data_IF_366413769585
#
_entry.id   IF_366413769585
#
_cell.length_a   1.000
_cell.length_b   1.000
_cell.length_c   1.000
_cell.angle_alpha   90.00
_cell.angle_beta   90.00
_cell.angle_gamma   90.00
#
_symmetry.space_group_name_H-M   'P 1'
#
loop_
_entity.id
_entity.type
_entity.pdbx_description
1 polymer ?
#
# COMPACT_ATOMS: atom_id res chain seq x y z
N UNK A 1 -1.12 -27.07 7.34
CA UNK A 1 -0.32 -26.69 6.46
C UNK A 1 0.33 -25.08 6.94
N UNK A 2 1.40 -25.28 6.99
CA UNK A 2 2.62 -24.39 7.17
C UNK A 2 1.83 -22.84 7.09
N UNK A 3 2.12 -21.83 8.00
CA UNK A 3 1.47 -20.81 8.03
C UNK A 3 2.05 -19.74 7.08
N UNK A 4 1.60 -18.77 6.05
CA UNK A 4 2.66 -18.20 5.21
C UNK A 4 1.61 -16.67 5.46
N UNK A 5 2.49 -15.41 5.02
CA UNK A 5 2.13 -14.12 4.79
C UNK A 5 2.12 -13.63 3.11
N UNK A 6 1.50 -13.18 2.66
CA UNK A 6 2.00 -12.75 0.99
C UNK A 6 1.33 -10.96 0.98
N UNK A 7 2.60 -10.43 0.01
CA UNK A 7 2.65 -9.14 0.29
C UNK A 7 2.11 -8.46 -1.29
N UNK A 8 1.52 -7.25 -1.73
CA UNK A 8 1.27 -7.34 -2.59
C UNK A 8 2.00 -5.88 -2.78
N UNK A 9 3.20 -5.77 -3.27
CA UNK A 9 3.51 -3.59 -3.70
C UNK A 9 2.50 -3.44 -4.71
N UNK A 10 2.27 -1.86 -5.27
CA UNK A 10 2.19 -1.56 -6.62
C UNK A 10 3.64 -1.22 -7.34
N UNK A 11 2.94 -1.23 -8.48
CA UNK A 11 4.23 -1.02 -9.57
C UNK A 11 5.18 -0.42 -9.48
N UNK A 12 5.68 0.46 -8.81
CA UNK A 12 7.23 0.68 -8.83
C UNK A 12 8.22 0.09 -8.09
N UNK A 13 9.63 1.09 -8.70
CA UNK A 13 10.41 0.28 -7.14
C UNK A 13 10.52 0.56 -5.91
N UNK A 14 10.07 2.19 -5.34
CA UNK A 14 9.97 2.34 -4.28
C UNK A 14 8.94 1.76 -3.50
N UNK A 15 7.65 1.54 -4.00
CA UNK A 15 6.89 0.45 -3.76
C UNK A 15 6.96 -0.99 -3.31
N UNK A 16 8.04 -1.64 -4.08
CA UNK A 16 8.76 -2.96 -4.34
C UNK A 16 9.76 -2.66 -2.85
N UNK A 17 10.68 -1.82 -3.05
CA UNK A 17 11.71 -1.70 -1.73
C UNK A 17 10.79 -1.89 -0.52
N UNK A 18 10.21 -0.47 -0.19
CA UNK A 18 9.65 -0.63 0.68
C UNK A 18 8.83 -2.00 1.31
N UNK A 19 8.20 -2.76 0.67
CA UNK A 19 7.32 -3.98 0.72
C UNK A 19 8.20 -5.20 1.03
N UNK A 20 9.50 -5.25 0.74
CA UNK A 20 10.16 -6.14 0.60
C UNK A 20 11.02 -5.94 2.20
N UNK A 21 11.53 -4.74 2.20
CA UNK A 21 11.98 -4.23 3.60
C UNK A 21 11.15 -4.59 4.88
N UNK A 22 9.59 -4.11 4.87
CA UNK A 22 9.13 -4.98 5.43
C UNK A 22 8.61 -6.69 5.94
N UNK A 23 9.04 -6.99 4.36
CA UNK A 23 9.34 -8.59 4.66
C UNK A 23 10.40 -9.21 5.11
N UNK A 24 11.46 -8.57 5.17
CA UNK A 24 12.07 -9.00 5.85
C UNK A 24 12.64 -8.61 6.88
N UNK A 25 11.95 -6.99 7.76
CA UNK A 25 11.42 -7.39 9.54
C UNK A 25 10.69 -8.17 9.53
N UNK A 26 9.64 -8.66 9.03
CA UNK A 26 8.54 -9.38 9.87
C UNK A 26 9.26 -10.88 9.79
N UNK A 27 10.67 -11.21 9.36
CA UNK A 27 11.04 -12.60 9.38
C UNK A 27 12.07 -11.87 10.03
N UNK A 28 12.17 -11.43 10.59
CA UNK A 28 13.49 -10.65 11.26
C UNK A 28 13.32 -11.12 12.82
N UNK A 29 12.06 -10.55 12.99
CA UNK A 29 11.28 -10.32 14.20
C UNK A 29 10.41 -11.71 14.75
N UNK A 30 10.08 -12.74 13.58
CA UNK A 30 9.83 -14.03 14.17
C UNK A 30 10.56 -14.61 14.27
N UNK A 31 11.88 -14.47 13.63
CA UNK A 31 13.17 -15.82 14.34
C UNK A 31 13.83 -15.71 15.60
N UNK A 32 13.53 -13.75 15.99
CA UNK A 32 13.77 -13.72 17.22
C UNK A 32 13.18 -14.47 18.17
N UNK A 33 11.68 -14.20 18.03
CA UNK A 33 10.73 -15.21 18.48
C UNK A 33 10.70 -16.72 18.91
N UNK A 34 11.59 -17.20 18.64
CA UNK A 34 11.67 -18.88 18.93
C UNK A 34 10.55 -19.83 17.95
N UNK A 35 9.73 -19.01 17.37
CA UNK A 35 8.78 -19.87 17.04
C UNK A 35 8.68 -19.87 15.14
N UNK A 36 8.63 -21.24 14.57
CA UNK A 36 8.30 -21.28 13.42
C UNK A 36 8.71 -20.20 12.29
N UNK A 37 9.63 -20.23 11.58
CA UNK A 37 9.77 -19.33 10.27
C UNK A 37 8.51 -19.51 9.22
N UNK A 38 7.88 -18.40 8.99
CA UNK A 38 6.79 -18.84 8.03
C UNK A 38 7.48 -18.03 6.97
N UNK A 39 7.64 -18.68 5.86
CA UNK A 39 7.93 -17.88 4.43
C UNK A 39 7.11 -16.82 4.00
N UNK A 40 7.14 -15.83 3.47
CA UNK A 40 6.72 -14.93 2.80
C UNK A 40 6.77 -15.11 1.42
N UNK A 41 5.28 -14.52 0.57
CA UNK A 41 5.40 -14.24 -0.85
C UNK A 41 4.90 -13.15 -0.92
N UNK A 42 5.71 -12.44 -2.27
CA UNK A 42 5.75 -11.25 -2.22
C UNK A 42 4.97 -10.97 -3.80
N UNK A 43 3.76 -10.82 -4.11
CA UNK A 43 3.22 -11.00 -5.37
C UNK A 43 3.53 -9.48 -6.53
N UNK A 44 3.99 -9.78 -7.36
CA UNK A 44 4.35 -8.81 -8.60
C UNK A 44 3.71 -9.08 -9.93
N UNK A 45 3.23 -7.29 -10.42
CA UNK A 45 2.59 -7.51 -11.32
C UNK A 45 3.96 -7.55 -12.49
N UNK A 46 3.74 -7.89 -13.58
CA UNK A 46 4.50 -7.97 -15.06
C UNK A 46 3.45 -6.82 -16.13
N UNK A 47 4.55 -6.00 -16.53
CA UNK A 47 3.77 -5.23 -17.65
C UNK A 47 3.98 -3.59 -17.52
N UNK A 48 3.34 -2.64 -16.86
CA UNK A 48 3.21 -1.70 -16.89
C UNK A 48 3.79 -1.22 -15.89
N UNK A 49 4.50 -0.35 -16.13
CA UNK A 49 6.17 0.40 -14.72
C UNK A 49 7.20 -1.07 -14.48
N UNK A 50 7.18 -2.23 -14.97
CA UNK A 50 8.06 -2.97 -14.90
C UNK A 50 9.42 -2.68 -15.52
N UNK A 51 10.27 -2.41 -14.68
CA UNK A 51 12.03 -1.96 -15.03
C UNK A 51 12.77 -3.02 -14.95
N UNK A 52 13.94 -3.62 -15.92
CA UNK A 52 15.22 -3.53 -15.23
C UNK A 52 15.72 -4.08 -13.73
N UNK A 53 15.75 -2.72 -13.54
CA UNK A 53 15.98 -2.43 -12.22
C UNK A 53 15.11 -3.13 -11.15
N UNK A 54 14.12 -3.11 -11.25
CA UNK A 54 13.08 -3.84 -10.44
C UNK A 54 13.25 -5.31 -10.65
N UNK A 55 13.82 -6.20 -11.98
CA UNK A 55 13.92 -7.52 -11.60
C UNK A 55 15.87 -7.88 -11.24
N UNK A 56 16.24 -6.99 -11.52
CA UNK A 56 17.76 -7.18 -10.77
C UNK A 56 17.58 -6.84 -9.33
N UNK A 57 16.91 -5.90 -8.42
CA UNK A 57 16.78 -5.88 -7.24
C UNK A 57 16.20 -7.12 -6.55
N UNK A 58 15.23 -8.12 -6.99
CA UNK A 58 14.27 -8.80 -6.92
C UNK A 58 15.57 -10.12 -7.00
N UNK A 59 16.27 -10.60 -8.02
CA UNK A 59 17.26 -11.52 -7.84
C UNK A 59 17.98 -11.45 -7.19
N UNK A 60 18.77 -10.25 -6.50
CA UNK A 60 19.69 -9.74 -5.50
C UNK A 60 19.25 -10.52 -4.38
N UNK A 61 17.88 -9.87 -3.70
CA UNK A 61 17.18 -10.27 -2.92
C UNK A 61 17.15 -11.69 -2.26
N UNK A 62 16.51 -12.12 -3.76
CA UNK A 62 16.18 -13.75 -3.65
C UNK A 62 17.52 -14.34 -3.43
N UNK A 63 18.52 -14.19 -3.71
CA UNK A 63 19.53 -15.26 -3.53
C UNK A 63 20.44 -14.61 -1.93
N UNK A 64 19.99 -13.37 -1.11
CA UNK A 64 20.20 -13.07 0.09
C UNK A 64 19.46 -13.87 0.86
N UNK A 65 17.74 -14.04 0.87
CA UNK A 65 16.95 -13.83 1.62
C UNK A 65 15.86 -15.67 0.80
N UNK A 66 16.30 -16.32 1.87
CA UNK A 66 16.11 -17.64 0.91
C UNK A 66 14.05 -17.93 1.12
N UNK A 67 13.90 -17.65 2.91
CA UNK A 67 12.43 -17.16 3.49
C UNK A 67 11.80 -16.27 2.79
N UNK A 68 12.30 -15.17 1.68
CA UNK A 68 11.42 -14.15 0.72
C UNK A 68 11.11 -15.11 -0.83
N UNK A 69 10.31 -15.10 -0.99
CA UNK A 69 9.64 -15.71 -2.35
C UNK A 69 9.63 -14.81 -3.32
N UNK A 70 9.23 -14.24 -4.59
CA UNK A 70 8.41 -13.81 -5.50
C UNK A 70 8.06 -14.45 -6.29
N UNK A 71 6.57 -14.26 -6.83
CA UNK A 71 5.66 -14.41 -7.81
C UNK A 71 5.00 -13.38 -8.43
N UNK A 72 5.20 -13.24 -10.10
CA UNK A 72 5.58 -12.49 -10.60
C UNK A 72 4.01 -12.94 -11.54
N UNK A 73 3.41 -12.43 -11.37
CA UNK A 73 1.80 -12.42 -11.84
C UNK A 73 1.93 -12.21 -13.79
N UNK A 74 0.61 -12.80 -14.71
CA UNK A 74 0.76 -12.94 -15.83
C UNK A 74 0.76 -11.32 -15.83
N UNK A 75 1.68 -11.53 -17.47
CA UNK A 75 1.83 -9.95 -18.10
C UNK A 75 0.27 -9.41 -18.86
N UNK A 76 -0.11 -8.24 -18.18
CA UNK A 76 -0.86 -7.45 -18.60
C UNK A 76 -0.55 -6.27 -19.12
N UNK A 77 -1.34 -5.69 -20.54
CA UNK A 77 -0.60 -4.39 -20.90
C UNK A 77 -1.82 -3.65 -20.81
N UNK A 78 -1.35 -2.19 -20.73
CA UNK A 78 -2.65 -0.99 -20.72
C UNK A 78 -2.43 0.08 -22.15
N UNK A 79 -2.93 0.78 -22.58
CA UNK A 79 -3.14 2.06 -23.62
C UNK A 79 -2.48 2.62 -23.32
N UNK A 80 -1.19 3.34 -23.15
CA UNK A 80 -0.74 4.56 -23.29
C UNK A 80 -0.71 5.85 -23.58
N UNK A 81 -1.98 5.09 -24.54
CA UNK A 81 -2.36 6.46 -25.70
C UNK A 81 -3.66 7.02 -25.10
N UNK A 82 -4.08 6.92 -24.13
CA UNK A 82 -5.12 7.56 -23.56
C UNK A 82 -4.92 8.91 -23.02
N UNK A 83 -5.63 9.65 -23.30
CA UNK A 83 -5.36 11.41 -22.78
C UNK A 83 -5.86 11.31 -21.51
N UNK A 84 -5.36 10.76 -20.48
CA UNK A 84 -4.81 10.76 -19.54
C UNK A 84 -4.00 10.71 -18.35
N UNK A 85 -4.01 10.84 -17.34
CA UNK A 85 -2.29 10.59 -16.50
C UNK A 85 -1.79 9.42 -16.56
N UNK A 86 -0.55 9.36 -16.24
CA UNK A 86 -0.06 8.34 -16.11
C UNK A 86 -0.09 7.46 -14.99
N UNK A 87 -0.84 8.29 -13.68
CA UNK A 87 -1.21 7.91 -12.77
C UNK A 87 -2.72 7.15 -12.96
N UNK A 88 -3.63 7.93 -13.84
CA UNK A 88 -4.84 7.20 -14.20
C UNK A 88 -4.85 5.70 -14.59
N UNK A 89 -4.08 5.77 -16.36
CA UNK A 89 -2.90 4.50 -16.83
C UNK A 89 -2.50 3.35 -15.21
N UNK A 90 -1.85 3.80 -14.45
CA UNK A 90 -1.24 2.99 -14.15
C UNK A 90 -2.03 2.52 -12.51
N UNK A 91 -3.52 3.16 -12.16
CA UNK A 91 -4.40 2.71 -11.73
C UNK A 91 -5.46 1.76 -12.24
N UNK A 92 -5.29 1.66 -13.87
CA UNK A 92 -6.25 1.03 -14.56
C UNK A 92 -5.13 -0.16 -14.56
N UNK A 93 -4.31 -0.51 -14.54
CA UNK A 93 -3.08 -1.77 -15.04
C UNK A 93 -3.12 -2.17 -13.44
N UNK A 94 -3.33 -1.87 -12.11
CA UNK A 94 -3.52 -2.45 -11.20
C UNK A 94 -4.76 -3.08 -11.02
N UNK A 95 -5.97 -2.22 -11.44
CA UNK A 95 -7.46 -2.62 -11.05
C UNK A 95 -7.40 -3.84 -11.93
N UNK A 96 -7.12 -4.11 -13.30
CA UNK A 96 -6.74 -5.08 -14.24
C UNK A 96 -5.98 -6.66 -13.37
N UNK A 97 -5.36 -6.19 -13.22
CA UNK A 97 -4.58 -7.37 -12.00
C UNK A 97 -5.51 -7.80 -10.79
N UNK A 98 -6.42 -7.24 -10.22
CA UNK A 98 -7.20 -8.07 -9.33
C UNK A 98 -7.72 -9.70 -9.57
N UNK A 99 -8.11 -10.27 -11.20
CA UNK A 99 -7.85 -11.30 -10.89
C UNK A 99 -6.97 -12.70 -10.90
N UNK A 100 -5.50 -12.11 -11.29
CA UNK A 100 -4.27 -12.58 -11.33
C UNK A 100 -4.25 -12.89 -9.51
N UNK A 101 -4.06 -11.65 -8.74
CA UNK A 101 -4.43 -11.22 -7.38
C UNK A 101 -5.20 -12.68 -6.75
N UNK A 102 -6.34 -12.86 -7.05
CA UNK A 102 -7.30 -13.80 -6.71
C UNK A 102 -6.63 -14.79 -6.86
N UNK A 103 -6.42 -15.74 -8.08
CA UNK A 103 -6.09 -16.74 -8.45
C UNK A 103 -4.48 -17.34 -8.01
N UNK A 104 -3.63 -15.96 -7.95
CA UNK A 104 -2.74 -15.93 -6.40
C UNK A 104 -2.41 -16.78 -5.47
N UNK A 105 -4.02 -15.93 -5.05
CA UNK A 105 -3.90 -16.13 -3.14
C UNK A 105 -5.02 -18.01 -3.74
N UNK A 106 -5.21 -18.16 -4.27
CA UNK A 106 -6.09 -19.72 -3.91
C UNK A 106 -5.36 -20.24 -4.48
N UNK A 107 -4.31 -20.35 -5.61
CA UNK A 107 -2.92 -21.26 -5.73
C UNK A 107 -2.06 -21.21 -4.61
N UNK A 108 -1.92 -20.29 -3.78
CA UNK A 108 -0.89 -20.58 -2.43
C UNK A 108 -1.66 -20.73 -1.41
N UNK A 109 -2.97 -20.61 -1.51
CA UNK A 109 -3.95 -21.54 -0.14
C UNK A 109 -3.67 -22.82 -0.36
N UNK A 110 -3.67 -23.48 -1.49
CA UNK A 110 -3.43 -24.93 -1.34
C UNK A 110 -2.70 -25.66 -0.96
N UNK A 111 -1.10 -24.63 -0.57
CA UNK A 111 -0.20 -25.01 0.09
C UNK A 111 0.11 -24.83 1.38
N UNK A 112 0.10 -23.50 1.62
CA UNK A 112 0.00 -22.68 2.81
C UNK A 112 -1.55 -22.09 3.00
N UNK A 113 -1.72 -21.86 4.87
CA UNK A 113 -2.39 -21.26 5.02
C UNK A 113 -2.12 -19.59 5.24
N UNK A 114 -2.93 -18.82 4.16
CA UNK A 114 -2.67 -17.39 4.43
C UNK A 114 -3.04 -16.56 5.77
N UNK A 115 -1.93 -16.34 6.55
CA UNK A 115 -1.89 -16.08 8.08
C UNK A 115 -2.65 -14.34 7.90
N UNK A 116 -1.59 -13.54 6.89
CA UNK A 116 -2.32 -12.19 6.59
C UNK A 116 -2.15 -12.19 5.17
N UNK A 117 -2.18 -10.72 4.46
CA UNK A 117 -2.78 -10.81 3.31
C UNK A 117 -2.04 -9.01 2.92
N UNK A 118 -1.09 -8.47 2.78
CA UNK A 118 -0.64 -7.00 2.96
C UNK A 118 -0.61 -6.21 1.74
N UNK A 119 -1.29 -5.19 1.62
CA UNK A 119 -1.54 -4.67 0.42
C UNK A 119 -0.97 -3.01 -0.05
N UNK A 120 -0.52 -2.46 -1.00
CA UNK A 120 -0.50 -1.40 -1.20
C UNK A 120 -1.16 -0.43 -1.45
N UNK A 121 -1.75 0.70 -0.91
CA UNK A 121 -2.48 1.70 -1.07
C UNK A 121 -2.87 1.90 -2.38
N UNK A 122 -2.60 1.56 -3.55
CA UNK A 122 -3.05 1.59 -4.38
C UNK A 122 -3.48 0.47 -5.33
N UNK A 123 -3.34 -0.86 -4.59
CA UNK A 123 -3.82 -2.09 -4.80
C UNK A 123 -5.05 -2.63 -3.87
N UNK A 124 -6.28 -0.99 -3.76
CA UNK A 124 -7.14 -1.41 -3.18
C UNK A 124 -8.08 -2.44 -3.68
N UNK A 125 -7.84 -3.03 -4.93
CA UNK A 125 -8.69 -3.73 -5.91
C UNK A 125 -8.90 -5.39 -5.27
N UNK A 126 -7.22 -5.38 -4.52
CA UNK A 126 -7.55 -6.53 -3.86
C UNK A 126 -7.92 -6.61 -2.88
N UNK A 127 -8.52 -5.62 -2.05
CA UNK A 127 -9.20 -5.40 -0.66
C UNK A 127 -10.11 -6.77 -0.97
N UNK A 128 -11.13 -7.03 -1.91
CA UNK A 128 -12.18 -7.95 -1.79
C UNK A 128 -11.71 -9.15 -1.90
N UNK A 129 -10.40 -9.34 -2.41
CA UNK A 129 -10.27 -10.52 -2.72
C UNK A 129 -9.73 -11.52 -1.70
N UNK A 130 -9.36 -10.53 -0.83
CA UNK A 130 -8.72 -10.86 0.45
C UNK A 130 -10.21 -11.24 1.74
N UNK A 131 -11.18 -10.45 1.80
CA UNK A 131 -12.50 -10.59 2.32
C UNK A 131 -12.92 -11.58 1.84
N UNK A 132 -13.05 -12.26 0.52
CA UNK A 132 -13.81 -13.10 -0.05
C UNK A 132 -13.15 -14.58 0.43
N UNK A 133 -11.43 -14.63 0.37
CA UNK A 133 -11.13 -15.60 1.11
C UNK A 133 -11.10 -15.92 2.16
N UNK A 134 -11.55 -14.89 2.70
CA UNK A 134 -11.38 -14.89 4.94
C UNK A 134 -10.14 -15.05 5.32
N UNK A 135 -9.07 -13.70 4.59
CA UNK A 135 -7.86 -13.76 4.85
C UNK A 135 -8.01 -12.04 5.19
N UNK A 136 -7.31 -12.18 6.54
CA UNK A 136 -6.97 -10.70 7.09
C UNK A 136 -5.91 -9.78 6.17
N UNK A 137 -6.69 -8.69 5.84
CA UNK A 137 -5.94 -8.07 4.87
C UNK A 137 -6.02 -7.01 5.28
N UNK A 138 -4.40 -6.33 5.25
CA UNK A 138 -3.72 -5.08 6.05
C UNK A 138 -3.16 -4.23 5.09
N UNK A 139 -3.58 -2.66 4.95
CA UNK A 139 -2.59 -1.88 4.02
C UNK A 139 -1.32 -1.40 4.25
N UNK A 140 -0.45 -1.29 3.49
CA UNK A 140 1.17 -0.88 3.86
C UNK A 140 0.68 0.31 3.32
N UNK A 141 0.98 1.56 4.49
CA UNK A 141 1.00 2.95 3.88
C UNK A 141 2.43 3.40 4.03
N UNK A 142 3.22 3.36 2.61
CA UNK A 142 4.34 3.36 2.33
C UNK A 142 4.98 5.22 2.57
N UNK A 143 3.94 5.70 3.63
CA UNK A 143 4.66 7.33 3.09
C UNK A 143 4.27 7.63 4.87
N UNK A 144 4.47 8.73 5.42
CA UNK A 144 4.29 8.94 6.85
C UNK A 144 3.05 9.20 7.56
N UNK A 145 2.65 9.39 8.73
CA UNK A 145 1.49 9.27 9.76
C UNK A 145 1.07 10.58 9.23
N UNK A 146 1.57 11.72 8.90
CA UNK A 146 1.10 12.99 8.74
C UNK A 146 -0.12 13.05 7.25
N UNK A 147 1.17 12.78 6.06
CA UNK A 147 0.13 12.25 4.92
C UNK A 147 -1.19 10.95 5.18
N UNK A 148 -0.53 10.43 5.66
CA UNK A 148 -2.13 9.05 6.28
C UNK A 148 -3.11 9.92 6.85
N UNK A 149 -3.16 10.52 7.43
CA UNK A 149 -3.87 11.46 8.28
C UNK A 149 -4.88 12.49 7.38
N UNK A 150 -3.86 12.81 6.73
CA UNK A 150 -4.82 13.80 5.59
C UNK A 150 -5.32 13.06 4.38
N UNK A 151 -4.70 12.20 3.93
CA UNK A 151 -5.34 10.76 3.48
C UNK A 151 -6.69 10.17 3.55
N UNK A 152 -6.76 10.11 5.00
CA UNK A 152 -7.54 9.46 5.66
C UNK A 152 -9.22 10.43 5.87
N UNK A 153 -9.11 11.94 5.53
CA UNK A 153 -9.72 12.94 5.29
C UNK A 153 -10.44 13.31 4.40
N UNK A 154 -9.40 12.85 3.05
CA UNK A 154 -9.60 13.19 1.86
C UNK A 154 -10.75 12.88 1.38
N UNK A 155 -11.60 11.86 1.30
CA UNK A 155 -13.22 11.35 0.96
C UNK A 155 -13.72 12.71 1.28
N UNK A 156 -13.90 12.79 2.86
CA UNK A 156 -14.61 13.81 3.16
C UNK A 156 -14.35 15.59 2.61
N UNK A 157 -13.08 15.74 2.12
CA UNK A 157 -12.36 17.03 1.32
C UNK A 157 -13.32 16.90 0.07
N UNK A 158 -13.53 15.44 -0.57
CA UNK A 158 -13.91 15.15 -1.82
C UNK A 158 -15.44 16.24 -2.08
N UNK A 159 -16.18 15.61 -0.79
CA UNK A 159 -17.37 15.87 -0.72
C UNK A 159 -17.94 17.59 -0.36
N UNK A 160 -16.86 18.16 0.07
CA UNK A 160 -16.79 19.56 0.44
C UNK A 160 -16.63 20.26 -0.71
N UNK A 161 -15.62 19.78 -2.14
CA UNK A 161 -15.15 20.55 -3.01
C UNK A 161 -15.87 20.47 -4.16
N UNK A 162 -15.87 21.35 -5.53
CA UNK A 162 -16.56 20.99 -6.43
C UNK A 162 -15.78 21.22 -7.39
N UNK A 163 -14.69 22.43 -7.19
CA UNK A 163 -13.76 22.22 -8.49
C UNK A 163 -11.67 21.76 -8.52
N UNK A 164 -11.53 21.03 -9.59
CA UNK A 164 -10.14 20.80 -8.84
C UNK A 164 -8.67 21.39 -8.78
N UNK A 165 -8.12 20.93 -8.29
CA UNK A 165 -7.30 21.86 -7.39
C UNK A 165 -6.25 22.48 -7.58
N UNK A 166 -5.62 22.06 -8.90
CA UNK A 166 -4.92 22.76 -9.88
C UNK A 166 -5.44 23.94 -9.74
N UNK A 167 -6.64 24.12 -10.12
CA UNK A 167 -7.19 25.74 -10.50
C UNK A 167 -7.35 26.41 -8.76
N UNK A 168 -7.34 25.97 -8.30
CA UNK A 168 -7.12 26.72 -6.75
C UNK A 168 -5.89 27.04 -5.66
N UNK A 169 -5.26 27.59 -6.50
CA UNK A 169 -3.79 28.27 -5.69
C UNK A 169 -3.53 29.32 -4.26
N UNK A 170 -4.53 29.72 -4.23
CA UNK A 170 -4.96 30.04 -3.00
C UNK A 170 -6.34 29.52 -1.69
N UNK A 171 -6.62 28.36 -2.18
CA UNK A 171 -7.34 27.40 -1.31
C UNK A 171 -5.96 26.90 -0.21
N UNK A 172 -6.43 26.75 0.59
CA UNK A 172 -5.54 25.91 1.97
C UNK A 172 -6.32 24.76 2.83
N UNK A 173 -6.02 23.84 2.16
CA UNK A 173 -6.82 22.89 3.42
C UNK A 173 -5.89 22.78 4.61
N UNK A 174 -7.17 22.42 5.80
CA UNK A 174 -7.36 22.40 6.83
C UNK A 174 -7.30 20.46 7.34
N UNK A 175 -6.09 20.08 7.75
CA UNK A 175 -6.27 18.25 7.58
C UNK A 175 -6.01 18.43 9.31
N UNK A 176 -6.87 17.50 10.42
CA UNK A 176 -6.79 17.08 11.72
C UNK A 176 -5.15 16.10 11.49
N UNK A 177 -3.93 16.34 12.07
CA UNK A 177 -2.85 15.59 12.32
C UNK A 177 -1.89 15.92 11.31
N UNK A 178 -2.01 17.00 10.36
CA UNK A 178 -1.28 17.42 9.28
C UNK A 178 -0.86 18.94 9.06
N UNK A 179 0.09 19.18 8.64
CA UNK A 179 0.14 20.65 8.21
C UNK A 179 -0.39 21.06 7.13
N UNK A 180 -0.91 22.36 7.43
CA UNK A 180 -1.66 22.81 6.55
C UNK A 180 -1.22 22.55 4.96
N UNK A 181 -2.24 22.85 4.16
CA UNK A 181 -1.90 22.05 2.24
C UNK A 181 -2.34 22.91 1.65
N UNK A 182 -1.43 23.68 0.60
CA UNK A 182 -2.28 24.28 -0.66
C UNK A 182 -2.97 23.14 -1.68
N UNK A 183 -4.32 23.35 -2.22
CA UNK A 183 -4.61 22.95 -3.11
C UNK A 183 -3.58 22.46 -4.26
N UNK A 184 -2.83 23.23 -4.60
CA UNK A 184 -2.30 22.74 -6.14
C UNK A 184 -0.65 22.25 -5.38
N UNK A 185 -0.83 21.90 -3.76
CA UNK A 185 0.57 21.02 -3.56
C UNK A 185 0.00 19.82 -3.17
N UNK A 186 -1.01 19.50 -3.24
CA UNK A 186 -2.01 18.00 -3.03
C UNK A 186 -1.07 16.93 -4.16
N UNK A 187 -1.13 15.80 -4.10
CA UNK A 187 -0.61 14.75 -4.95
C UNK A 187 -1.43 14.58 -6.27
N UNK A 188 -0.84 14.12 -7.48
CA UNK A 188 -0.86 14.65 -8.50
C UNK A 188 -2.26 14.21 -9.16
N UNK A 189 -2.62 13.10 -8.50
CA UNK A 189 -4.00 12.56 -8.81
C UNK A 189 -5.30 13.04 -7.82
N UNK A 190 -4.74 13.75 -7.20
CA UNK A 190 -5.42 14.52 -6.37
C UNK A 190 -6.34 15.80 -6.92
N UNK A 191 -5.18 16.44 -7.86
CA UNK A 191 -5.23 17.91 -8.32
C UNK A 191 -6.17 17.76 -9.67
N UNK A 192 -6.40 17.05 -10.41
CA UNK A 192 -7.37 17.01 -11.42
C UNK A 192 -8.94 16.24 -11.47
N UNK A 193 -9.83 16.89 -10.92
CA UNK A 193 -11.16 16.33 -10.42
C UNK A 193 -11.82 15.31 -11.66
N UNK A 194 -11.69 15.76 -13.29
CA UNK A 194 -11.77 15.43 -14.77
C UNK A 194 -10.44 14.34 -14.95
N UNK A 195 -9.90 13.94 -14.23
CA UNK A 195 -9.02 12.54 -14.74
C UNK A 195 -9.07 11.72 -13.98
N UNK A 196 -9.15 10.40 -14.33
CA UNK A 196 -9.62 9.51 -13.65
C UNK A 196 -8.74 8.78 -12.68
N UNK A 197 -7.82 8.98 -12.48
CA UNK A 197 -6.74 9.03 -11.40
C UNK A 197 -7.44 9.34 -10.08
N UNK A 198 -8.43 10.36 -10.28
CA UNK A 198 -8.71 11.26 -8.99
C UNK A 198 -10.12 10.49 -8.25
N UNK A 199 -10.94 9.85 -9.41
CA UNK A 199 -11.64 8.79 -8.52
C UNK A 199 -11.13 7.98 -7.83
N UNK A 200 -10.07 7.15 -8.67
CA UNK A 200 -9.36 5.72 -7.84
C UNK A 200 -9.11 6.43 -6.50
N UNK A 201 -8.14 7.83 -6.64
CA UNK A 201 -7.58 8.32 -5.42
C UNK A 201 -8.51 8.43 -3.99
N UNK A 202 -10.00 8.61 -4.42
CA UNK A 202 -11.14 9.01 -3.79
C UNK A 202 -11.04 7.58 -3.16
N UNK A 203 -11.35 6.40 -3.87
CA UNK A 203 -11.43 5.16 -3.31
C UNK A 203 -10.40 4.84 -2.50
N UNK A 204 -9.36 5.05 -2.81
CA UNK A 204 -8.08 4.15 -2.20
C UNK A 204 -8.25 5.32 -1.02
N UNK A 205 -8.47 6.25 -0.43
CA UNK A 205 -8.28 6.72 0.99
C UNK A 205 -9.96 6.24 1.85
N UNK A 206 -10.23 5.47 0.96
CA UNK A 206 -11.43 4.58 2.39
C UNK A 206 -10.82 3.51 2.84
N UNK A 207 -9.62 3.81 3.60
CA UNK A 207 -8.81 2.45 4.14
C UNK A 207 -9.48 1.75 5.01
N UNK A 208 -10.61 2.25 5.94
CA UNK A 208 -11.36 1.95 7.16
C UNK A 208 -11.80 0.17 6.81
N UNK A 209 -12.01 0.03 5.51
CA UNK A 209 -12.75 -1.28 5.49
C UNK A 209 -11.54 -2.32 5.56
N UNK A 210 -10.30 -2.18 5.96
CA UNK A 210 -9.09 -3.35 6.05
C UNK A 210 -9.16 -3.66 7.58
N UNK A 211 -8.55 -4.64 7.56
CA UNK A 211 -8.23 -5.43 9.09
C UNK A 211 -7.11 -4.56 10.20
N UNK A 212 -6.16 -3.76 9.24
CA UNK A 212 -5.71 -2.61 9.91
C UNK A 212 -4.43 -1.84 9.06
N UNK A 213 -3.98 -1.12 9.23
CA UNK A 213 -2.98 -0.17 8.46
C UNK A 213 -1.54 -0.27 9.32
N UNK A 214 -0.30 -0.83 8.16
CA UNK A 214 0.75 -0.82 8.75
C UNK A 214 1.27 0.38 8.35
N UNK A 215 1.57 1.58 9.07
CA UNK A 215 2.29 3.01 8.55
C UNK A 215 4.01 2.62 8.61
N UNK A 216 4.58 3.36 7.89
CA UNK A 216 5.72 3.55 7.85
C UNK A 216 6.61 5.15 8.30
N UNK A 217 6.68 5.02 9.54
CA UNK A 217 7.06 6.06 10.71
C UNK A 217 7.10 5.06 12.25
N UNK A 218 7.45 6.18 12.80
CA UNK A 218 7.71 6.03 14.29
C UNK A 218 7.02 7.01 15.32
N UNK A 219 6.33 6.65 16.76
CA UNK A 219 5.97 7.63 17.39
C UNK A 219 6.83 9.22 17.64
N UNK A 220 8.24 9.26 17.77
CA UNK A 220 9.04 10.25 18.12
C UNK A 220 8.92 10.98 16.66
N UNK A 221 8.76 10.93 15.60
CA UNK A 221 8.77 11.06 14.19
C UNK A 221 7.75 12.10 14.09
N UNK A 222 6.40 11.48 14.50
CA UNK A 222 4.77 12.19 14.00
C UNK A 222 4.39 11.89 15.36
N UNK A 223 4.42 12.36 16.30
CA UNK A 223 3.71 11.66 17.06
C UNK A 223 2.37 12.84 17.54
N UNK A 224 2.16 13.64 16.74
CA UNK A 224 0.52 14.48 16.79
C UNK A 224 -0.27 13.85 15.94
N UNK A 225 0.23 13.68 14.40
CA UNK A 225 -0.15 12.82 13.69
C UNK A 225 -0.86 11.24 14.32
N UNK A 226 0.03 10.93 14.39
CA UNK A 226 -0.09 9.15 15.54
C UNK A 226 -1.34 9.49 16.25
N UNK A 227 -1.23 10.19 17.11
CA UNK A 227 -2.16 10.72 18.13
C UNK A 227 -4.04 10.76 17.57
N UNK A 228 -3.81 11.85 16.30
CA UNK A 228 -4.86 11.99 15.60
C UNK A 228 -5.87 10.95 15.00
N UNK A 229 -4.56 10.24 14.26
CA UNK A 229 -5.16 8.86 13.67
C UNK A 229 -5.61 7.56 14.57
N UNK A 230 -5.00 7.87 15.57
CA UNK A 230 -5.36 6.77 16.22
C UNK A 230 -6.82 6.81 17.43
N UNK A 231 -7.00 8.23 17.33
CA UNK A 231 -8.13 8.70 18.19
C UNK A 231 -9.41 8.76 17.30
N UNK A 232 -9.19 8.88 15.81
CA UNK A 232 -9.98 9.48 15.19
C UNK A 232 -10.91 8.08 13.99
N UNK A 233 -9.63 7.19 13.80
CA UNK A 233 -10.70 6.32 12.85
C UNK A 233 -10.68 4.82 13.59
N UNK A 234 -10.74 4.86 14.58
CA UNK A 234 -10.74 3.76 15.29
C UNK A 234 -10.37 2.54 14.40
N UNK A 235 -9.32 2.26 14.07
CA UNK A 235 -8.46 1.11 12.57
C UNK A 235 -7.58 0.91 13.96
N UNK A 236 -7.51 -0.72 13.94
CA UNK A 236 -6.04 -1.63 14.07
C UNK A 236 -4.79 -0.49 13.39
N UNK A 237 -4.35 0.16 14.00
CA UNK A 237 -3.10 0.73 13.08
C UNK A 237 -1.53 0.03 13.83
N UNK A 238 -1.04 -0.09 12.49
CA UNK A 238 0.45 -1.25 13.28
C UNK A 238 1.69 0.29 12.85
N UNK A 239 2.47 0.95 14.11
CA UNK A 239 3.41 1.52 13.60
C UNK A 239 4.29 0.48 13.15
N UNK A 240 4.87 0.75 11.93
CA UNK A 240 6.43 0.06 11.70
C UNK A 240 7.05 0.95 11.28
N UNK A 241 8.61 0.87 11.95
CA UNK A 241 9.34 1.82 11.45
C UNK A 241 10.55 0.53 10.84
N UNK A 242 10.19 1.29 9.25
CA UNK A 242 11.31 0.41 8.32
C UNK A 242 12.17 1.20 8.45
N UNK A 243 13.44 1.15 9.50
CA UNK A 243 14.79 2.08 9.73
C UNK A 243 15.49 0.69 10.13
N UNK A 244 16.44 0.61 9.51
CA UNK A 244 17.80 -0.11 9.76
C UNK A 244 17.69 -0.47 11.06
N UNK A 245 17.30 0.26 11.58
CA UNK A 245 17.97 0.16 13.09
C UNK A 245 17.16 0.05 14.84
N UNK A 246 15.51 0.30 14.44
CA UNK A 246 14.95 -0.22 15.54
C UNK A 246 13.48 -0.09 14.98
N UNK A 247 12.56 -1.35 15.56
CA UNK A 247 11.06 -1.74 15.63
C UNK A 247 10.40 -1.65 16.97
N UNK A 248 9.28 -0.81 17.12
CA UNK A 248 8.63 -0.58 18.03
C UNK A 248 7.21 -1.27 17.30
N UNK A 249 6.94 -2.63 18.21
CA UNK A 249 5.13 -2.69 17.93
C UNK A 249 4.72 -2.22 18.99
N UNK A 250 3.47 -0.94 18.74
CA UNK A 250 2.68 -0.52 19.48
C UNK A 250 1.74 -0.88 19.12
N UNK A 251 0.97 -2.05 19.97
CA UNK A 251 -0.47 -2.60 19.68
C UNK A 251 -1.76 -1.91 20.59
#
# INVERSE_FOLDING_TARGET
MEDTIVLYPSPSLGHVVSMVELGKLLLHHHGRRGNHQFPITILLTTGFWDIPTIISYIDSVSQAYRSLSFRRLPSISVDNSQKCSRAAIGFQFIRLNAPNVLHSLEEISKSYKISAFVIDIFCTSALSTGKDLKIPTFYFYTSGASSLAAFLQFPKLDEQTTGSFKDQPDTVFHFHGAPLLKAIHMPEPALDREDPAYHDFVVYSRLAKSDGIIVNTFEDLEPISIKVIAKSFCTYILIIVVSSHEVSIII
#
